data_IF_753582813882
#
_entry.id   IF_753582813882
#
_cell.length_a   1.000
_cell.length_b   1.000
_cell.length_c   1.000
_cell.angle_alpha   90.00
_cell.angle_beta   90.00
_cell.angle_gamma   90.00
#
_symmetry.space_group_name_H-M   'P 1'
#
loop_
_entity.id
_entity.type
_entity.pdbx_description
1 polymer ?
#
# COMPACT_ATOMS: atom_id res chain seq x y z
N UNK A 1 -21.54 1.90 -17.27
CA UNK A 1 -21.12 2.41 -15.39
C UNK A 1 -19.68 2.07 -15.32
N UNK A 2 -18.40 2.98 -15.12
CA UNK A 2 -17.05 2.61 -14.66
C UNK A 2 -17.15 1.47 -13.80
N UNK A 3 -16.72 0.30 -13.29
CA UNK A 3 -16.61 -0.24 -11.64
C UNK A 3 -15.73 -0.14 -11.21
N UNK A 4 -15.75 0.39 -9.53
CA UNK A 4 -14.57 0.41 -9.16
C UNK A 4 -13.88 -0.95 -8.42
N UNK A 5 -12.74 -0.28 -8.32
CA UNK A 5 -11.24 -1.06 -8.11
C UNK A 5 -11.05 -0.93 -6.79
N UNK A 6 -10.91 -1.97 -5.85
CA UNK A 6 -10.08 -1.43 -4.76
C UNK A 6 -9.23 -2.62 -4.09
N UNK A 7 -7.31 -2.30 -4.19
CA UNK A 7 -6.41 -2.80 -4.39
C UNK A 7 -6.07 -3.30 -2.25
N UNK A 8 -6.25 -4.38 -2.20
CA UNK A 8 -5.50 -5.31 -0.81
C UNK A 8 -4.20 -5.34 -1.25
N UNK A 9 -2.95 -5.26 -0.38
CA UNK A 9 -1.63 -5.17 -0.43
C UNK A 9 -1.38 -5.77 1.11
N UNK A 10 -0.75 -7.08 1.19
CA UNK A 10 -0.07 -7.65 1.97
C UNK A 10 1.57 -7.40 2.12
N UNK A 11 2.08 -7.06 3.47
CA UNK A 11 3.51 -6.30 2.94
C UNK A 11 3.85 -6.39 4.08
N UNK A 12 5.51 -6.90 4.27
CA UNK A 12 6.62 -7.07 4.98
C UNK A 12 8.07 -6.61 4.67
N UNK A 13 8.97 -5.75 4.81
CA UNK A 13 10.01 -5.51 4.92
C UNK A 13 10.62 -4.86 3.29
N UNK A 14 9.69 -3.98 2.35
CA UNK A 14 9.33 -3.77 1.34
C UNK A 14 9.54 -2.53 0.90
N UNK A 15 10.63 -1.64 1.70
CA UNK A 15 10.70 -0.26 0.98
C UNK A 15 11.40 0.24 0.05
N UNK A 16 12.28 -1.21 -0.87
CA UNK A 16 12.73 -1.00 -2.09
C UNK A 16 11.55 -0.41 -3.31
N UNK A 17 10.20 -1.72 -3.14
CA UNK A 17 9.41 -1.53 -3.76
C UNK A 17 7.93 -1.24 -3.61
N UNK A 18 8.02 -0.64 -2.65
CA UNK A 18 6.08 -0.81 -1.95
C UNK A 18 5.64 1.01 -2.68
N UNK A 19 6.62 1.70 -2.62
CA UNK A 19 6.03 2.89 -3.38
C UNK A 19 6.02 2.70 -4.32
N UNK A 20 7.07 2.11 -5.49
CA UNK A 20 6.28 2.14 -6.87
C UNK A 20 5.45 1.22 -7.42
N UNK A 21 4.76 0.49 -6.25
CA UNK A 21 3.68 -0.22 -6.22
C UNK A 21 2.47 0.71 -6.05
N UNK A 22 2.65 1.60 -5.32
CA UNK A 22 1.73 2.84 -5.14
C UNK A 22 1.15 3.35 -6.23
N UNK A 23 2.88 3.96 -6.58
CA UNK A 23 2.09 4.75 -7.95
C UNK A 23 1.87 4.21 -8.89
N UNK A 24 2.19 3.12 -9.28
CA UNK A 24 1.78 2.17 -10.66
C UNK A 24 -0.16 1.99 -10.63
N UNK A 25 -0.48 2.10 -9.14
CA UNK A 25 -1.50 1.58 -8.90
C UNK A 25 -2.79 2.90 -8.94
N UNK A 26 -2.05 4.14 -9.16
CA UNK A 26 -3.15 5.55 -8.86
C UNK A 26 -3.88 5.69 -9.87
N UNK A 27 -3.93 5.42 -11.40
CA UNK A 27 -4.53 5.35 -11.92
C UNK A 27 -5.90 4.32 -12.01
N UNK A 28 -5.26 3.07 -11.56
CA UNK A 28 -6.23 1.75 -11.69
C UNK A 28 -7.05 1.50 -10.03
N UNK A 29 -6.61 1.61 -9.29
CA UNK A 29 -7.29 1.96 -8.34
C UNK A 29 -8.17 3.05 -7.93
N UNK A 30 -9.74 2.49 -7.34
CA UNK A 30 -10.17 3.63 -6.41
C UNK A 30 -9.76 3.61 -4.98
N UNK A 31 -9.21 2.67 -4.02
CA UNK A 31 -9.15 2.80 -2.96
C UNK A 31 -8.00 1.35 -3.07
N UNK A 32 -6.64 1.64 -2.03
CA UNK A 32 -5.87 0.79 -1.42
C UNK A 32 -5.48 0.75 0.02
N UNK A 33 -5.81 -0.59 0.32
CA UNK A 33 -5.78 -0.81 1.81
C UNK A 33 -4.01 -1.69 1.95
N UNK A 34 -3.41 -1.20 2.82
CA UNK A 34 -2.33 -2.24 2.98
C UNK A 34 -2.47 -2.88 4.55
N UNK A 35 -2.04 -3.85 4.53
CA UNK A 35 -2.11 -4.71 5.56
C UNK A 35 0.20 -5.16 5.75
N UNK A 36 0.07 -3.68 6.68
CA UNK A 36 1.83 -4.70 7.07
C UNK A 36 1.79 -5.41 8.26
N UNK A 37 2.52 -6.57 7.97
CA UNK A 37 3.06 -7.55 8.66
C UNK A 37 4.30 -7.24 9.89
N UNK A 38 3.96 -5.35 10.34
CA UNK A 38 4.65 -5.21 11.76
C UNK A 38 6.49 -5.38 10.67
N UNK A 39 6.92 -4.63 9.56
CA UNK A 39 7.81 -3.69 8.82
C UNK A 39 8.59 -3.12 10.39
N UNK A 40 9.79 -3.53 10.18
CA UNK A 40 11.01 -2.86 11.18
C UNK A 40 11.80 -1.40 10.00
N UNK A 41 11.51 -2.19 9.00
CA UNK A 41 12.01 -0.55 7.58
C UNK A 41 11.29 0.10 7.93
N UNK A 42 11.56 1.04 6.18
CA UNK A 42 11.34 2.84 6.20
C UNK A 42 9.51 1.89 5.35
N UNK A 43 9.23 0.78 5.14
CA UNK A 43 8.06 0.22 4.64
C UNK A 43 6.69 1.35 5.06
N UNK A 44 6.62 1.18 6.43
CA UNK A 44 5.28 2.23 7.09
C UNK A 44 5.42 3.85 7.12
N UNK A 45 6.87 4.07 6.73
CA UNK A 45 7.40 5.74 6.82
C UNK A 45 6.69 5.85 5.09
N UNK A 46 7.05 4.74 4.37
CA UNK A 46 6.61 5.35 2.50
C UNK A 46 4.80 5.11 2.59
N UNK A 47 4.53 4.05 3.16
CA UNK A 47 2.79 4.01 3.03
C UNK A 47 2.73 5.22 3.84
N UNK A 48 2.64 5.96 4.91
CA UNK A 48 2.30 6.82 5.43
C UNK A 48 2.48 8.10 4.41
N UNK A 49 3.62 8.32 3.53
CA UNK A 49 3.19 9.35 2.30
C UNK A 49 2.54 8.82 1.56
N UNK A 50 1.94 8.30 1.48
CA UNK A 50 1.07 7.77 0.08
C UNK A 50 -0.31 7.91 0.56
N UNK A 51 -1.65 8.08 -0.33
CA UNK A 51 -2.96 8.51 0.15
C UNK A 51 -3.31 6.86 0.74
N UNK A 52 -2.83 5.58 0.73
CA UNK A 52 -2.74 4.52 1.07
C UNK A 52 -3.93 4.51 2.59
N UNK A 53 -4.90 3.72 3.05
CA UNK A 53 -5.11 3.07 4.13
C UNK A 53 -4.30 2.20 4.73
N UNK A 54 -3.23 1.95 5.79
CA UNK A 54 -2.59 1.44 6.39
C UNK A 54 -3.25 0.64 7.65
N UNK A 55 -3.27 -0.47 7.76
CA UNK A 55 -3.24 -1.82 9.17
C UNK A 55 -2.07 -2.35 9.45
N UNK A 56 -1.54 -1.87 10.38
CA UNK A 56 -0.43 -2.62 11.13
C UNK A 56 -1.04 -3.71 11.97
N UNK A 57 -0.51 -5.04 11.80
CA UNK A 57 -1.02 -7.00 11.98
C UNK A 57 -0.07 -7.57 11.98
N UNK A 58 0.02 -8.41 13.22
CA UNK A 58 0.69 -9.67 13.21
C UNK A 58 0.21 -10.32 12.42
#
# INVERSE_FOLDING_TARGET
>A
MKSKISTLIITKNNEETIEKTLLSLKNLSNEIIVVDSVSTDKTVEILKKNRATVIVKE
#
